data_IF_000512788307
#
_entry.id   IF_000512788307
#
_cell.length_a   1.000
_cell.length_b   1.000
_cell.length_c   1.000
_cell.angle_alpha   90.00
_cell.angle_beta   90.00
_cell.angle_gamma   90.00
#
_symmetry.space_group_name_H-M   'P 1'
#
loop_
_entity.id
_entity.type
_entity.pdbx_description
1 polymer ?
#
# COMPACT_ATOMS: atom_id res chain seq x y z
N UNK A 1 32.32 -35.15 42.09
CA UNK A 1 30.93 -34.78 41.46
C UNK A 1 31.35 -33.00 40.54
N UNK A 2 31.19 -33.60 39.40
CA UNK A 2 30.93 -32.69 38.25
C UNK A 2 29.89 -33.13 37.73
N UNK A 3 28.88 -32.24 37.86
CA UNK A 3 27.77 -32.03 36.85
C UNK A 3 27.53 -31.21 35.16
N UNK A 4 27.17 -32.14 34.38
CA UNK A 4 27.27 -31.75 32.86
C UNK A 4 26.46 -30.71 33.00
N UNK A 5 26.89 -29.24 32.14
CA UNK A 5 26.18 -28.27 31.87
C UNK A 5 25.07 -29.04 31.31
N UNK A 6 23.57 -28.40 31.28
CA UNK A 6 22.59 -29.18 30.15
C UNK A 6 22.51 -28.29 28.77
N UNK A 7 22.38 -29.23 27.89
CA UNK A 7 22.13 -28.61 26.35
C UNK A 7 20.80 -27.91 26.33
N UNK A 8 20.64 -26.51 25.80
CA UNK A 8 19.67 -26.10 25.77
C UNK A 8 19.38 -26.60 24.53
N UNK A 9 18.27 -27.00 24.14
CA UNK A 9 17.62 -27.81 23.11
C UNK A 9 17.40 -25.93 22.24
N UNK A 10 18.63 -25.99 21.17
CA UNK A 10 18.65 -25.18 20.13
C UNK A 10 17.72 -25.41 19.29
N UNK A 11 16.15 -24.61 19.09
CA UNK A 11 15.48 -24.68 17.75
C UNK A 11 16.16 -24.74 16.86
N UNK A 12 16.14 -25.86 16.11
CA UNK A 12 16.95 -25.33 14.55
C UNK A 12 15.38 -25.46 13.55
N UNK A 13 15.28 -24.25 13.42
CA UNK A 13 14.02 -23.63 12.29
C UNK A 13 15.09 -23.64 10.99
N UNK A 14 14.71 -24.21 10.24
CA UNK A 14 15.80 -24.22 8.84
C UNK A 14 14.78 -23.34 7.59
N UNK A 15 15.44 -22.32 7.75
CA UNK A 15 14.78 -21.49 6.98
C UNK A 15 15.62 -21.75 5.44
N UNK A 16 14.91 -21.26 4.42
CA UNK A 16 16.18 -22.00 3.38
C UNK A 16 16.86 -21.12 2.64
N UNK A 17 18.20 -20.94 3.25
CA UNK A 17 19.63 -20.48 2.72
C UNK A 17 20.86 -21.25 3.21
N UNK A 18 20.06 -22.91 3.29
CA UNK A 18 20.95 -23.76 3.72
C UNK A 18 21.95 -24.56 2.32
N UNK A 19 22.71 -24.08 2.28
CA UNK A 19 24.07 -24.31 1.14
C UNK A 19 24.92 -24.47 2.01
N UNK A 20 26.12 -25.45 1.68
CA UNK A 20 26.87 -26.41 2.31
C UNK A 20 28.35 -24.97 2.78
N UNK A 21 27.66 -24.20 2.54
CA UNK A 21 28.93 -23.08 3.14
C UNK A 21 28.31 -21.52 3.49
N UNK A 22 27.22 -21.55 4.33
CA UNK A 22 26.86 -21.04 5.11
C UNK A 22 26.40 -21.48 6.39
N UNK A 23 27.14 -20.94 7.45
CA UNK A 23 26.81 -20.92 9.12
C UNK A 23 26.01 -19.79 9.29
N UNK A 24 24.63 -20.83 10.24
CA UNK A 24 23.43 -19.76 10.79
C UNK A 24 23.51 -20.00 11.62
N UNK A 25 23.61 -18.81 12.61
CA UNK A 25 23.30 -18.52 14.35
C UNK A 25 22.43 -18.19 14.16
N UNK A 26 21.06 -18.83 15.00
CA UNK A 26 19.60 -17.96 15.47
C UNK A 26 20.31 -17.11 16.61
N UNK A 27 20.68 -15.70 16.72
CA UNK A 27 20.89 -14.93 17.95
C UNK A 27 19.72 -14.43 18.76
N UNK A 28 18.81 -14.35 17.86
CA UNK A 28 17.87 -13.53 19.11
C UNK A 28 16.09 -13.67 17.75
N UNK A 29 15.24 -14.13 18.96
CA UNK A 29 14.12 -13.95 18.58
C UNK A 29 13.24 -13.46 19.76
N UNK A 30 12.65 -12.42 19.09
CA UNK A 30 11.92 -11.60 19.54
C UNK A 30 10.51 -11.69 19.53
N UNK A 31 9.66 -10.78 19.83
CA UNK A 31 8.13 -10.61 19.89
C UNK A 31 7.55 -8.98 19.84
N UNK A 32 6.95 -8.75 18.34
CA UNK A 32 6.48 -7.49 18.23
C UNK A 32 4.79 -7.90 17.89
N UNK A 33 3.99 -6.26 17.73
CA UNK A 33 2.71 -6.29 17.90
C UNK A 33 2.65 -6.17 16.12
N UNK A 34 1.74 -6.31 16.00
CA UNK A 34 1.26 -6.41 14.10
C UNK A 34 0.34 -5.06 14.39
N UNK A 35 1.06 -3.76 13.30
CA UNK A 35 0.37 -2.62 12.79
C UNK A 35 -1.15 -3.02 12.22
N UNK A 36 -1.48 -4.18 11.84
CA UNK A 36 -2.21 -4.67 11.30
C UNK A 36 -3.30 -4.90 11.50
N UNK A 37 -3.12 -5.84 12.44
CA UNK A 37 -4.38 -6.81 13.56
C UNK A 37 -3.88 -6.77 14.96
N UNK A 38 -2.95 -6.26 15.05
CA UNK A 38 -2.67 -6.07 16.62
C UNK A 38 -2.22 -7.54 17.04
N UNK A 39 -2.30 -8.64 16.46
CA UNK A 39 -1.63 -9.81 17.17
C UNK A 39 0.08 -10.08 17.31
N UNK A 40 0.18 -10.27 18.06
CA UNK A 40 1.92 -10.60 18.40
C UNK A 40 2.30 -11.37 17.30
N UNK A 41 3.78 -10.82 16.71
CA UNK A 41 4.29 -11.35 15.49
C UNK A 41 5.35 -11.99 16.42
N UNK A 42 6.59 -13.04 15.63
CA UNK A 42 7.83 -13.02 16.14
C UNK A 42 8.77 -12.51 14.95
N UNK A 43 10.11 -12.13 15.47
CA UNK A 43 10.83 -11.37 14.83
C UNK A 43 12.36 -12.54 15.37
N UNK A 44 12.96 -12.40 14.19
CA UNK A 44 14.02 -13.50 13.89
C UNK A 44 15.90 -12.63 13.35
N UNK A 45 16.25 -12.85 14.32
CA UNK A 45 17.96 -12.37 13.70
C UNK A 45 18.60 -13.36 13.64
N UNK A 46 19.17 -13.35 12.43
CA UNK A 46 20.26 -14.16 11.54
C UNK A 46 21.61 -13.67 11.71
N UNK A 47 22.56 -14.11 12.38
CA UNK A 47 23.66 -14.38 11.57
C UNK A 47 24.14 -15.06 10.69
N UNK A 48 24.66 -15.07 9.45
CA UNK A 48 25.07 -16.11 8.75
C UNK A 48 26.76 -15.33 8.20
N UNK A 49 27.47 -16.25 7.65
CA UNK A 49 28.85 -16.35 7.46
C UNK A 49 29.09 -17.17 6.02
N UNK A 50 29.44 -16.12 5.17
CA UNK A 50 29.94 -16.68 3.83
C UNK A 50 31.54 -16.29 3.74
N UNK A 51 31.80 -17.65 3.79
CA UNK A 51 33.47 -18.21 3.79
C UNK A 51 34.51 -17.61 2.39
N UNK A 52 33.71 -17.38 1.44
CA UNK A 52 33.60 -16.97 0.23
C UNK A 52 33.23 -15.37 -0.61
N UNK A 53 34.07 -15.05 -1.60
CA UNK A 53 33.26 -14.02 -2.34
C UNK A 53 32.63 -14.24 -3.22
N UNK A 54 32.56 -15.69 -3.68
CA UNK A 54 31.02 -16.66 -4.34
C UNK A 54 29.81 -16.50 -3.25
N UNK A 55 30.16 -17.49 -2.49
CA UNK A 55 29.04 -17.23 -1.13
C UNK A 55 28.13 -16.08 -0.96
N UNK A 56 29.22 -15.10 -0.40
CA UNK A 56 28.56 -13.61 -0.55
C UNK A 56 27.42 -13.41 -1.94
N UNK A 57 28.07 -13.56 -2.78
CA UNK A 57 27.39 -12.67 -3.69
C UNK A 57 25.93 -13.62 -4.05
N UNK A 58 26.32 -15.26 -3.78
CA UNK A 58 24.94 -16.16 -4.07
C UNK A 58 24.13 -15.62 -2.72
N UNK A 59 24.45 -15.30 -1.50
CA UNK A 59 23.66 -14.89 -0.61
C UNK A 59 22.60 -13.54 -1.01
N UNK A 60 23.49 -12.91 -1.41
CA UNK A 60 22.88 -11.22 -1.77
C UNK A 60 22.15 -11.67 -2.58
N UNK A 61 21.59 -12.66 -3.78
CA UNK A 61 20.98 -13.05 -4.67
C UNK A 61 19.57 -13.61 -3.77
N UNK A 62 20.17 -14.36 -2.97
CA UNK A 62 19.04 -14.98 -2.49
C UNK A 62 18.22 -14.39 -1.53
N UNK A 63 18.87 -12.91 -0.51
CA UNK A 63 18.61 -12.22 0.04
C UNK A 63 17.53 -11.11 -0.77
N UNK A 64 17.73 -10.65 -1.65
CA UNK A 64 16.96 -9.89 -2.64
C UNK A 64 16.27 -10.41 -3.14
N UNK A 65 15.78 -12.28 -3.71
CA UNK A 65 14.55 -12.41 -4.08
C UNK A 65 13.77 -12.97 -3.11
N UNK A 66 14.24 -13.27 -1.68
CA UNK A 66 13.42 -13.08 -0.35
C UNK A 66 12.67 -11.56 -0.29
N UNK A 67 13.51 -10.71 -0.35
CA UNK A 67 12.85 -9.39 0.00
C UNK A 67 11.37 -8.85 -0.90
N UNK A 68 11.65 -9.75 -1.84
CA UNK A 68 10.49 -9.66 -2.55
C UNK A 68 9.21 -11.03 -2.78
N UNK A 69 9.49 -11.79 -2.68
CA UNK A 69 9.04 -12.87 -2.86
C UNK A 69 8.71 -13.86 -1.04
N UNK A 70 9.23 -13.01 0.37
CA UNK A 70 9.15 -13.70 1.61
C UNK A 70 10.05 -15.32 1.58
N UNK A 71 9.95 -15.84 2.16
CA UNK A 71 10.82 -16.85 3.01
C UNK A 71 9.61 -17.89 4.00
N UNK A 72 9.80 -18.96 3.56
CA UNK A 72 9.04 -19.76 4.12
C UNK A 72 9.86 -20.84 4.75
N UNK A 73 9.68 -21.11 6.57
CA UNK A 73 10.59 -21.95 6.81
C UNK A 73 9.61 -23.33 6.60
N UNK A 74 10.14 -24.50 6.98
CA UNK A 74 9.74 -25.95 6.64
C UNK A 74 10.04 -26.71 7.69
N UNK A 75 8.68 -27.76 8.79
CA UNK A 75 9.37 -28.72 9.44
C UNK A 75 10.47 -30.31 8.85
N UNK A 76 10.65 -30.97 9.51
CA UNK A 76 11.12 -32.09 9.22
C UNK A 76 10.16 -33.04 8.10
N UNK A 77 8.95 -32.53 7.90
CA UNK A 77 8.34 -33.47 6.86
C UNK A 77 8.02 -32.43 5.80
N UNK A 78 8.36 -31.43 5.50
CA UNK A 78 8.50 -30.05 4.57
C UNK A 78 7.25 -29.24 4.56
N UNK A 79 6.40 -29.60 5.87
CA UNK A 79 5.09 -28.46 5.93
C UNK A 79 5.88 -27.09 6.53
N UNK A 80 5.01 -26.20 5.74
CA UNK A 80 4.95 -24.89 5.71
C UNK A 80 4.88 -24.36 7.63
N UNK A 81 5.71 -24.13 7.90
CA UNK A 81 6.14 -24.07 9.69
C UNK A 81 5.04 -22.00 9.82
N UNK A 82 6.03 -21.29 8.92
CA UNK A 82 5.84 -19.76 8.98
C UNK A 82 6.12 -19.46 7.71
N UNK A 83 5.57 -18.29 7.24
CA UNK A 83 6.25 -16.84 6.23
C UNK A 83 6.97 -16.04 6.72
N UNK A 84 7.67 -15.61 6.10
CA UNK A 84 8.87 -14.33 6.87
C UNK A 84 9.26 -13.16 6.00
N UNK A 85 9.47 -12.10 6.19
CA UNK A 85 9.68 -10.79 4.80
C UNK A 85 10.78 -10.83 5.39
N UNK A 86 11.84 -10.21 4.87
CA UNK A 86 13.27 -10.23 5.01
C UNK A 86 12.88 -8.35 5.29
N UNK A 87 12.82 -7.72 6.90
CA UNK A 87 12.77 -6.30 7.38
C UNK A 87 13.79 -5.87 7.09
N UNK A 88 15.35 -6.18 7.32
CA UNK A 88 16.19 -5.58 7.70
C UNK A 88 17.50 -6.34 6.93
N UNK A 89 18.08 -5.73 6.07
CA UNK A 89 19.54 -7.20 5.82
C UNK A 89 20.94 -6.03 5.65
N UNK A 90 22.11 -6.78 6.21
CA UNK A 90 23.13 -5.70 6.13
C UNK A 90 24.08 -6.79 6.48
N UNK A 91 25.55 -6.19 6.01
CA UNK A 91 26.59 -7.19 5.86
C UNK A 91 27.83 -6.39 5.60
N UNK A 92 29.21 -6.82 6.74
CA UNK A 92 30.23 -5.90 6.40
C UNK A 92 31.24 -7.30 5.87
N UNK A 93 32.84 -6.94 5.41
CA UNK A 93 33.81 -8.18 5.18
C UNK A 93 35.03 -7.65 6.43
N UNK A 94 35.23 -9.13 6.86
CA UNK A 94 36.04 -8.90 7.78
C UNK A 94 37.13 -10.04 7.02
N UNK A 95 38.59 -9.52 7.23
CA UNK A 95 39.84 -9.98 6.80
C UNK A 95 40.86 -9.00 6.04
N UNK A 96 42.03 -9.85 5.27
CA UNK A 96 42.98 -9.26 4.52
C UNK A 96 43.27 -10.09 2.63
N UNK A 97 42.94 -9.37 1.94
CA UNK A 97 43.35 -10.52 0.94
C UNK A 97 42.27 -11.64 0.42
N UNK A 98 42.86 -13.03 0.00
CA UNK A 98 42.06 -14.36 -0.10
C UNK A 98 40.94 -14.82 0.67
N UNK A 99 41.64 -14.61 2.14
CA UNK A 99 40.72 -14.94 3.13
C UNK A 99 39.67 -13.78 4.06
N UNK A 100 38.34 -13.30 3.07
CA UNK A 100 38.11 -12.61 3.22
C UNK A 100 36.74 -13.01 3.96
N UNK A 101 35.94 -13.12 5.35
CA UNK A 101 34.79 -13.62 5.44
C UNK A 101 33.80 -12.57 5.42
N UNK A 102 32.44 -12.95 4.94
CA UNK A 102 32.00 -11.77 5.14
C UNK A 102 30.61 -12.08 5.97
N UNK A 103 30.07 -11.21 6.99
CA UNK A 103 29.25 -11.69 8.07
C UNK A 103 28.25 -10.80 7.62
N UNK A 104 27.37 -11.47 7.59
CA UNK A 104 25.61 -11.03 7.18
C UNK A 104 25.01 -10.86 8.37
N UNK A 105 24.08 -9.92 8.73
CA UNK A 105 22.89 -9.47 9.33
C UNK A 105 21.46 -9.47 9.05
N UNK A 106 21.10 -10.13 9.61
CA UNK A 106 19.56 -10.66 8.66
C UNK A 106 18.29 -10.49 10.05
N UNK A 107 17.37 -9.59 9.29
CA UNK A 107 16.44 -9.63 10.60
C UNK A 107 15.02 -9.95 9.47
N UNK A 108 14.62 -11.08 10.06
CA UNK A 108 13.57 -11.54 9.36
C UNK A 108 11.90 -11.04 10.33
N UNK A 109 10.77 -10.95 10.00
CA UNK A 109 9.39 -10.57 10.62
C UNK A 109 8.20 -11.86 10.04
N UNK A 110 7.65 -12.24 11.11
CA UNK A 110 6.88 -13.07 10.93
C UNK A 110 5.88 -12.31 9.78
N UNK A 111 5.30 -12.72 8.58
CA UNK A 111 4.27 -12.50 8.39
C UNK A 111 3.33 -13.35 8.47
N UNK A 112 1.99 -11.89 8.76
CA UNK A 112 0.43 -12.74 8.76
C UNK A 112 -0.37 -12.47 7.14
N UNK A 113 -1.10 -13.54 7.29
CA UNK A 113 -2.10 -13.14 5.87
C UNK A 113 -3.49 -12.68 6.48
N UNK A 114 -4.16 -11.00 5.89
CA UNK A 114 -4.19 -10.69 6.04
C UNK A 114 -6.11 -10.49 5.23
N UNK A 115 -7.01 -11.15 5.91
CA UNK A 115 -7.90 -11.46 5.80
C UNK A 115 -9.34 -10.99 6.00
N UNK A 116 -9.35 -9.78 5.39
CA UNK A 116 -10.79 -8.39 5.30
C UNK A 116 -11.97 -9.27 4.96
N UNK A 117 -13.00 -9.47 5.41
CA UNK A 117 -14.20 -10.16 5.48
C UNK A 117 -14.68 -9.12 4.98
N UNK A 118 -14.91 -7.47 5.58
CA UNK A 118 -15.91 -6.70 5.32
C UNK A 118 -14.70 -4.63 5.35
N UNK A 119 -14.95 -3.81 4.58
CA UNK A 119 -15.44 -2.63 5.14
C UNK A 119 -16.01 -1.99 5.30
N UNK A 120 -16.55 -1.41 6.82
CA UNK A 120 -17.46 -1.01 6.84
C UNK A 120 -17.13 0.79 6.72
N UNK A 121 -17.42 1.53 5.76
CA UNK A 121 -17.41 3.20 6.24
C UNK A 121 -18.90 3.78 6.10
N UNK A 122 -18.56 3.87 7.66
CA UNK A 122 -19.84 4.10 8.01
C UNK A 122 -21.25 3.56 8.43
N UNK A 123 -22.37 3.70 7.85
CA UNK A 123 -23.35 3.18 7.38
C UNK A 123 -23.28 1.65 5.88
N UNK A 124 -22.22 2.09 5.39
CA UNK A 124 -21.81 1.33 4.18
C UNK A 124 -21.05 0.02 4.09
N UNK A 125 -21.44 -1.33 4.20
CA UNK A 125 -20.14 -2.31 4.13
C UNK A 125 -20.30 -2.58 2.77
N UNK A 126 -18.97 -2.62 2.85
CA UNK A 126 -17.99 -3.33 1.03
C UNK A 126 -17.73 -4.98 1.56
N UNK A 127 -17.49 -5.59 0.37
CA UNK A 127 -16.77 -6.61 0.59
C UNK A 127 -15.61 -6.67 -0.41
N UNK A 128 -14.36 -6.41 -0.01
CA UNK A 128 -13.54 -6.61 -1.64
C UNK A 128 -12.99 -7.70 -1.18
N UNK A 129 -13.36 -7.64 -3.08
CA UNK A 129 -12.42 -8.91 -3.49
C UNK A 129 -10.74 -8.38 -3.52
N UNK A 130 -9.96 -7.58 -3.39
CA UNK A 130 -8.40 -7.02 -3.20
C UNK A 130 -8.58 -6.10 -2.21
N UNK A 131 -7.22 -6.52 -1.34
CA UNK A 131 -7.50 -5.70 -0.20
C UNK A 131 -5.58 -5.48 -0.41
N UNK A 132 -5.25 -4.36 0.22
CA UNK A 132 -3.86 -4.02 0.61
C UNK A 132 -3.65 -2.82 1.43
N UNK A 133 -3.33 -3.34 2.63
CA UNK A 133 -2.70 -2.17 3.78
C UNK A 133 -1.01 -1.76 3.35
N UNK A 134 -0.66 -0.38 3.41
CA UNK A 134 0.46 0.29 3.48
C UNK A 134 0.56 1.20 4.05
N UNK A 135 1.51 1.09 5.23
CA UNK A 135 2.12 2.00 6.37
C UNK A 135 3.19 2.46 6.18
N UNK A 136 2.70 3.93 6.46
CA UNK A 136 4.26 4.94 6.49
C UNK A 136 4.52 5.55 7.59
N UNK A 137 4.86 5.08 8.75
CA UNK A 137 4.84 5.22 9.92
C UNK A 137 3.81 4.33 11.08
N UNK A 138 2.99 5.16 11.37
CA UNK A 138 1.42 4.51 12.37
C UNK A 138 0.79 5.45 11.22
N UNK A 139 0.97 5.90 10.09
CA UNK A 139 -0.32 6.56 9.33
C UNK A 139 -0.44 5.04 7.96
N UNK A 140 -1.93 4.76 8.09
CA UNK A 140 -2.61 3.58 7.43
C UNK A 140 -3.08 4.34 5.98
N UNK A 141 -3.03 3.69 5.08
CA UNK A 141 -2.98 3.91 3.59
C UNK A 141 -3.68 2.50 3.44
N UNK A 142 -5.24 2.61 2.73
CA UNK A 142 -5.74 1.07 2.39
C UNK A 142 -5.96 1.31 0.53
N UNK A 143 -5.61 0.53 0.37
CA UNK A 143 -6.15 0.32 -1.41
C UNK A 143 -6.95 -1.22 -1.58
N UNK A 144 -8.50 -0.89 -1.87
CA UNK A 144 -9.28 -2.13 -1.83
C UNK A 144 -9.94 -1.85 -3.10
N UNK A 145 -10.39 -3.28 -4.01
CA UNK A 145 -11.34 -2.88 -4.83
C UNK A 145 -12.08 -4.36 -4.84
N UNK A 146 -13.72 -3.37 -5.08
CA UNK A 146 -14.47 -3.45 -4.52
C UNK A 146 -16.19 -3.57 -5.63
N UNK A 147 -16.43 -4.57 -5.65
CA UNK A 147 -17.72 -4.50 -6.39
C UNK A 147 -18.96 -4.30 -5.46
N UNK A 148 -19.91 -3.34 -6.48
CA UNK A 148 -20.82 -2.48 -5.41
C UNK A 148 -22.43 -2.77 -6.63
N UNK A 149 -23.11 -2.38 -5.90
CA UNK A 149 -24.85 -2.50 -6.25
C UNK A 149 -25.19 -1.09 -6.40
N UNK A 150 -26.08 -0.88 -7.07
CA UNK A 150 -26.37 0.35 -7.34
C UNK A 150 -26.83 1.29 -6.58
N UNK A 151 -27.28 0.83 -5.41
CA UNK A 151 -27.59 1.44 -4.07
C UNK A 151 -26.36 1.76 -3.59
N UNK A 152 -25.45 0.46 -2.85
CA UNK A 152 -24.36 0.95 -2.55
C UNK A 152 -23.68 2.34 -2.98
N UNK A 153 -23.47 2.22 -4.50
CA UNK A 153 -23.02 3.72 -5.14
C UNK A 153 -23.84 4.82 -4.94
N UNK A 154 -24.46 4.89 -5.24
CA UNK A 154 -25.47 6.19 -4.80
C UNK A 154 -25.41 6.68 -3.26
N UNK A 155 -24.85 6.10 -2.53
CA UNK A 155 -24.63 6.32 -0.94
C UNK A 155 -22.75 6.54 -1.27
N UNK A 156 -22.21 5.59 -2.01
CA UNK A 156 -20.28 5.99 -2.35
C UNK A 156 -20.70 6.82 -2.75
N UNK A 157 -21.49 7.54 -3.31
CA UNK A 157 -21.39 8.92 -4.44
C UNK A 157 -21.65 10.03 -3.05
N UNK A 158 -22.43 9.71 -2.45
CA UNK A 158 -23.02 10.99 -1.48
C UNK A 158 -21.80 11.21 -0.69
N UNK A 159 -20.86 9.81 -0.11
CA UNK A 159 -19.94 9.92 0.88
C UNK A 159 -18.84 10.46 0.51
N UNK A 160 -18.39 10.16 -0.68
CA UNK A 160 -17.32 10.84 -1.68
C UNK A 160 -17.13 12.66 -2.39
N UNK A 161 -18.54 13.09 -1.83
CA UNK A 161 -19.02 14.27 -2.06
C UNK A 161 -18.54 15.36 -0.95
N UNK A 162 -18.97 14.39 0.09
CA UNK A 162 -18.32 15.12 1.30
C UNK A 162 -17.07 15.93 1.78
N UNK A 163 -16.14 14.82 1.48
CA UNK A 163 -14.52 15.09 1.36
C UNK A 163 -13.84 15.25 2.69
N UNK A 164 -14.92 14.59 3.55
CA UNK A 164 -14.64 14.98 4.92
C UNK A 164 -13.99 13.43 5.32
N UNK A 165 -13.53 13.72 6.68
CA UNK A 165 -12.94 12.53 7.72
C UNK A 165 -14.53 11.36 7.64
N UNK A 166 -13.98 10.11 7.72
CA UNK A 166 -15.16 9.04 8.00
C UNK A 166 -14.49 8.06 9.26
N UNK A 167 -15.42 6.91 9.85
CA UNK A 167 -14.95 5.47 10.31
C UNK A 167 -15.22 4.78 9.90
N UNK A 168 -13.77 4.45 9.73
CA UNK A 168 -13.42 2.74 8.72
C UNK A 168 -13.21 1.89 9.65
N UNK A 169 -13.92 0.65 9.42
CA UNK A 169 -13.59 -0.48 10.31
C UNK A 169 -13.29 -1.85 9.28
N UNK A 170 -12.27 -2.32 9.74
CA UNK A 170 -11.79 -3.71 8.49
C UNK A 170 -12.25 -5.04 9.45
N UNK A 171 -13.25 -5.08 9.50
CA UNK A 171 -13.66 -6.47 9.61
C UNK A 171 -12.69 -7.77 9.33
N UNK A 172 -12.37 -8.65 9.71
CA UNK A 172 -11.81 -9.60 9.89
C UNK A 172 -10.55 -9.61 9.75
N UNK A 173 -9.42 -7.87 10.29
CA UNK A 173 -7.98 -7.56 10.40
C UNK A 173 -8.00 -6.99 11.76
N UNK A 174 -9.12 -5.97 12.01
CA UNK A 174 -8.96 -4.42 13.19
C UNK A 174 -10.51 -4.67 13.26
N UNK A 175 -11.33 -4.51 14.87
CA UNK A 175 -12.62 -3.92 14.69
C UNK A 175 -12.82 -2.52 15.22
N UNK A 176 -11.01 -1.96 15.53
CA UNK A 176 -10.79 -0.71 16.05
C UNK A 176 -11.04 0.25 14.67
N UNK A 177 -12.14 0.98 14.95
CA UNK A 177 -12.52 1.90 14.12
C UNK A 177 -11.32 3.01 13.88
N UNK A 178 -11.29 3.74 12.91
CA UNK A 178 -9.99 4.61 12.39
C UNK A 178 -10.74 5.56 11.35
N UNK A 179 -10.35 7.05 11.37
CA UNK A 179 -10.71 8.32 11.08
C UNK A 179 -9.96 8.34 10.00
N UNK A 180 -10.40 7.71 8.23
CA UNK A 180 -9.92 8.03 7.19
C UNK A 180 -10.46 8.93 5.99
N UNK A 181 -9.99 9.09 4.87
CA UNK A 181 -10.75 9.76 4.17
C UNK A 181 -10.65 9.42 2.56
N UNK A 182 -11.46 9.34 1.75
CA UNK A 182 -11.15 8.99 0.31
C UNK A 182 -9.72 9.89 -0.22
N UNK A 183 -8.98 8.87 -1.03
CA UNK A 183 -7.86 10.15 -2.30
C UNK A 183 -8.33 10.67 -3.18
N UNK A 184 -7.97 11.60 -3.35
CA UNK A 184 -8.47 12.53 -4.71
C UNK A 184 -8.26 11.46 -6.16
N UNK A 185 -8.06 10.63 -5.99
CA UNK A 185 -7.81 9.82 -7.67
C UNK A 185 -8.84 8.15 -6.87
N UNK A 186 -10.15 8.13 -7.05
CA UNK A 186 -10.46 6.88 -7.30
C UNK A 186 -11.49 6.36 -8.48
N UNK A 187 -10.93 5.21 -9.36
CA UNK A 187 -11.32 4.98 -10.34
C UNK A 187 -12.46 3.85 -10.20
N UNK A 188 -12.90 3.59 -11.15
CA UNK A 188 -14.26 3.09 -11.34
C UNK A 188 -14.28 2.79 -12.85
N UNK A 189 -15.25 1.47 -12.91
CA UNK A 189 -16.36 0.93 -13.99
C UNK A 189 -17.10 0.53 -13.88
N UNK A 190 -17.93 0.04 -15.15
CA UNK A 190 -19.28 -0.68 -15.14
C UNK A 190 -19.01 -1.99 -15.49
N UNK A 191 -19.47 -2.88 -14.60
CA UNK A 191 -19.26 -4.16 -14.94
C UNK A 191 -20.99 -4.72 -14.97
N UNK A 192 -21.62 -4.58 -16.26
CA UNK A 192 -22.77 -5.19 -16.50
C UNK A 192 -23.86 -4.56 -15.56
N UNK A 193 -24.87 -4.77 -14.21
CA UNK A 193 -25.40 -4.38 -13.52
C UNK A 193 -25.08 -3.65 -12.08
N UNK A 194 -23.55 -4.01 -12.15
CA UNK A 194 -22.73 -3.08 -10.95
C UNK A 194 -21.90 -2.56 -11.18
N UNK A 195 -21.04 -1.84 -10.18
CA UNK A 195 -20.19 -0.76 -10.61
C UNK A 195 -18.62 -1.80 -9.48
N UNK A 196 -17.29 -1.54 -10.43
CA UNK A 196 -15.98 -1.91 -9.61
C UNK A 196 -15.86 -0.49 -9.21
N UNK A 197 -14.68 -0.57 -8.21
CA UNK A 197 -14.49 0.48 -7.85
C UNK A 197 -12.77 0.20 -7.23
N UNK A 198 -11.99 0.73 -7.84
CA UNK A 198 -10.87 0.53 -6.53
C UNK A 198 -10.36 1.96 -5.43
N UNK A 199 -11.14 1.96 -4.57
CA UNK A 199 -10.64 2.90 -3.28
C UNK A 199 -9.52 2.19 -2.75
N UNK A 200 -9.19 4.14 -2.59
CA UNK A 200 -8.10 3.99 -1.69
C UNK A 200 -8.43 5.19 -0.72
N UNK A 201 -8.19 4.40 0.86
CA UNK A 201 -8.52 5.58 1.72
C UNK A 201 -6.86 5.72 2.81
N UNK A 202 -7.03 6.98 3.07
CA UNK A 202 -5.94 7.62 4.01
C UNK A 202 -6.23 8.11 5.42
N UNK A 203 -5.16 7.59 6.15
CA UNK A 203 -5.34 7.98 7.25
C UNK A 203 -5.68 9.77 7.70
N UNK A 204 -5.88 9.79 8.86
CA UNK A 204 -6.45 11.19 9.22
C UNK A 204 -5.24 11.94 9.62
N UNK A 205 -3.92 11.04 10.02
CA UNK A 205 -3.07 11.08 10.97
C UNK A 205 -1.74 11.54 9.42
N UNK A 206 -2.12 11.30 8.35
CA UNK A 206 -1.34 11.18 7.42
C UNK A 206 -1.43 12.69 6.95
N UNK A 207 -2.57 13.45 7.09
CA UNK A 207 -2.40 15.26 6.47
C UNK A 207 -2.37 16.09 7.50
N UNK A 208 -2.19 15.30 8.98
CA UNK A 208 -2.09 16.36 9.90
C UNK A 208 -0.52 16.65 10.12
N UNK A 209 0.30 15.64 9.55
CA UNK A 209 1.86 15.89 9.46
C UNK A 209 1.87 17.28 8.60
N UNK A 210 2.59 18.29 9.07
CA UNK A 210 3.32 19.16 8.13
C UNK A 210 4.28 18.60 6.92
N UNK A 211 4.14 18.07 6.23
CA UNK A 211 4.99 17.06 5.12
C UNK A 211 4.37 18.10 3.90
N UNK A 212 4.76 18.21 2.78
CA UNK A 212 4.32 18.92 1.54
C UNK A 212 4.05 17.59 0.89
N UNK A 213 2.42 17.97 0.94
CA UNK A 213 1.42 17.13 -0.12
C UNK A 213 1.56 16.92 -1.41
N UNK A 214 2.87 17.86 -2.23
CA UNK A 214 2.98 18.23 -3.11
C UNK A 214 4.20 17.37 -4.14
N UNK A 215 4.66 16.22 -3.80
CA UNK A 215 6.23 15.66 -4.74
C UNK A 215 5.27 14.28 -5.13
N UNK A 216 3.72 13.78 -4.65
CA UNK A 216 3.61 12.62 -5.63
C UNK A 216 3.19 13.00 -7.44
N UNK A 217 2.82 13.99 -7.15
CA UNK A 217 1.52 14.53 -8.65
C UNK A 217 2.09 15.99 -9.44
N UNK A 218 3.45 16.46 -9.61
CA UNK A 218 4.05 16.90 -10.30
C UNK A 218 5.36 16.65 -10.72
N UNK A 219 4.97 16.75 -12.00
CA UNK A 219 4.94 18.00 -12.88
C UNK A 219 3.03 18.12 -13.71
N UNK A 220 2.21 17.06 -13.34
CA UNK A 220 1.24 16.97 -14.12
C UNK A 220 0.02 17.72 -13.86
N UNK A 221 -0.04 17.93 -12.43
CA UNK A 221 -0.63 19.03 -11.78
C UNK A 221 -0.51 20.13 -11.48
N UNK A 222 0.73 20.83 -11.84
CA UNK A 222 0.88 21.87 -12.36
C UNK A 222 0.78 22.41 -13.71
N UNK A 223 0.89 21.71 -14.46
CA UNK A 223 0.43 22.12 -16.03
C UNK A 223 -1.04 21.79 -15.65
N UNK A 224 -1.99 20.69 -15.60
CA UNK A 224 -3.39 20.56 -15.11
C UNK A 224 -3.91 22.45 -14.58
N UNK A 225 -3.23 22.66 -13.44
CA UNK A 225 -3.69 23.88 -12.78
C UNK A 225 -3.46 24.90 -13.80
N UNK A 226 -2.60 25.28 -14.50
CA UNK A 226 -2.08 26.15 -15.42
C UNK A 226 -2.84 26.29 -16.69
N UNK A 227 -3.37 25.15 -16.79
CA UNK A 227 -4.63 24.71 -18.15
C UNK A 227 -5.49 25.26 -17.71
N UNK A 228 -6.06 24.86 -16.56
CA UNK A 228 -7.69 24.65 -16.22
C UNK A 228 -7.98 26.69 -15.39
N UNK A 229 -6.52 26.87 -15.12
CA UNK A 229 -6.40 28.46 -14.71
C UNK A 229 -6.69 28.92 -16.70
N UNK A 230 -6.17 29.18 -16.99
CA UNK A 230 -6.17 29.58 -18.35
C UNK A 230 -7.93 29.30 -19.09
N UNK A 231 -8.40 28.23 -19.00
CA UNK A 231 -9.54 28.01 -19.66
C UNK A 231 -10.32 28.74 -18.49
N UNK A 232 -10.40 28.77 -17.33
CA UNK A 232 -11.48 29.61 -16.66
C UNK A 232 -11.37 31.29 -16.82
N UNK A 233 -10.17 31.57 -16.98
CA UNK A 233 -9.75 33.17 -17.44
C UNK A 233 -10.95 33.23 -19.04
N UNK A 234 -10.70 32.53 -20.09
CA UNK A 234 -11.56 32.44 -21.15
C UNK A 234 -13.13 32.43 -20.62
N UNK A 235 -13.10 31.64 -19.50
CA UNK A 235 -14.40 31.34 -20.00
C UNK A 235 -15.33 32.69 -18.79
N UNK A 236 -14.71 33.62 -18.42
CA UNK A 236 -15.22 34.81 -17.14
C UNK A 236 -15.08 35.85 -18.59
N UNK A 237 -14.32 35.79 -19.52
CA UNK A 237 -13.71 37.04 -20.34
C UNK A 237 -14.86 36.67 -21.11
N UNK A 238 -15.52 35.34 -21.16
CA UNK A 238 -16.92 35.29 -22.88
C UNK A 238 -18.46 35.62 -21.94
N UNK A 239 -18.02 34.76 -20.19
CA UNK A 239 -19.16 35.30 -19.53
C UNK A 239 -19.93 36.94 -19.76
N UNK A 240 -18.26 38.11 -19.22
CA UNK A 240 -18.53 39.31 -18.93
C UNK A 240 -18.24 40.18 -20.68
N UNK A 241 -18.21 39.70 -21.48
CA UNK A 241 -18.66 39.76 -22.91
C UNK A 241 -19.92 39.71 -23.63
N UNK A 242 -20.28 38.58 -22.84
CA UNK A 242 -21.90 38.06 -22.85
C UNK A 242 -22.97 39.35 -22.24
N UNK A 243 -22.40 39.31 -20.84
CA UNK A 243 -23.58 40.30 -20.11
C UNK A 243 -23.26 42.19 -20.65
N UNK A 244 -21.57 42.51 -21.31
CA UNK A 244 -21.86 43.96 -21.89
C UNK A 244 -22.04 44.01 -23.27
N UNK A 245 -22.15 43.02 -23.86
CA UNK A 245 -23.36 42.54 -25.00
C UNK A 245 -25.13 42.69 -24.52
N UNK A 246 -25.28 42.66 -23.59
CA UNK A 246 -26.84 42.33 -23.03
C UNK A 246 -27.38 40.98 -23.94
N UNK A 247 -27.07 39.75 -23.60
CA UNK A 247 -27.15 38.83 -24.14
C UNK A 247 -27.62 37.75 -22.82
N UNK A 248 -26.53 38.26 -21.65
CA UNK A 248 -26.89 37.38 -20.59
C UNK A 248 -27.34 38.70 -19.58
N UNK A 249 -28.09 38.18 -18.39
CA UNK A 249 -28.01 39.57 -16.71
C UNK A 249 -27.01 38.69 -15.89
N UNK A 250 -26.58 39.53 -15.20
CA UNK A 250 -25.77 39.04 -13.75
C UNK A 250 -26.22 37.66 -13.17
N UNK A 251 -27.73 37.48 -13.01
CA UNK A 251 -28.93 36.60 -12.30
C UNK A 251 -28.49 35.38 -13.56
N UNK A 252 -28.33 35.54 -14.38
CA UNK A 252 -28.46 34.33 -15.59
C UNK A 252 -26.68 33.84 -15.56
N UNK A 253 -25.81 34.67 -14.89
CA UNK A 253 -24.36 34.05 -14.84
C UNK A 253 -24.34 33.74 -13.42
N UNK A 254 -25.03 33.66 -12.62
CA UNK A 254 -24.83 33.29 -11.26
C UNK A 254 -25.36 32.03 -11.06
N UNK A 255 -26.86 32.42 -11.81
CA UNK A 255 -27.12 30.39 -11.85
C UNK A 255 -26.97 29.37 -12.61
N UNK A 256 -26.00 29.88 -13.74
CA UNK A 256 -24.97 29.53 -15.00
C UNK A 256 -23.92 28.32 -14.07
N UNK A 257 -23.46 29.32 -12.70
CA UNK A 257 -22.39 29.08 -11.91
C UNK A 257 -22.57 27.77 -10.87
N UNK A 258 -24.02 28.37 -10.06
CA UNK A 258 -24.48 27.41 -8.93
C UNK A 258 -24.79 25.97 -10.17
N UNK A 259 -25.45 25.75 -11.32
CA UNK A 259 -25.52 24.24 -11.77
C UNK A 259 -24.27 23.82 -12.59
N UNK A 260 -23.29 24.50 -13.32
CA UNK A 260 -21.83 24.07 -13.29
C UNK A 260 -21.27 23.53 -11.89
N UNK A 261 -21.28 24.43 -10.60
CA UNK A 261 -20.72 23.93 -9.51
C UNK A 261 -21.18 22.40 -8.62
N UNK A 262 -22.96 22.04 -9.17
CA UNK A 262 -23.62 21.14 -8.89
C UNK A 262 -23.01 19.76 -9.52
N UNK A 263 -22.57 20.47 -11.01
CA UNK A 263 -22.46 19.20 -11.91
C UNK A 263 -20.85 18.94 -12.12
N UNK A 264 -19.86 19.53 -11.41
CA UNK A 264 -18.74 20.10 -11.77
C UNK A 264 -18.17 18.41 -10.60
N UNK A 265 -18.75 17.92 -9.98
CA UNK A 265 -18.53 16.80 -8.95
C UNK A 265 -18.61 15.43 -10.28
N UNK A 266 -19.75 15.27 -10.74
CA UNK A 266 -20.41 14.22 -11.51
C UNK A 266 -19.46 14.13 -12.72
N UNK A 267 -18.65 15.76 -13.67
CA UNK A 267 -17.74 15.09 -14.24
C UNK A 267 -16.38 14.85 -14.08
N UNK A 268 -16.03 15.82 -12.98
CA UNK A 268 -14.81 14.97 -12.06
C UNK A 268 -14.81 13.33 -12.20
N UNK A 269 -15.27 13.15 -11.58
CA UNK A 269 -15.97 11.56 -11.71
C UNK A 269 -15.45 11.04 -13.02
N UNK A 270 -16.06 11.13 -14.16
CA UNK A 270 -16.04 10.87 -15.47
C UNK A 270 -14.66 10.79 -15.78
N UNK A 271 -13.98 11.44 -15.35
CA UNK A 271 -12.34 11.76 -15.95
C UNK A 271 -11.43 10.24 -15.06
N UNK A 272 -12.25 9.47 -14.26
CA UNK A 272 -11.89 8.26 -13.38
C UNK A 272 -12.16 6.97 -13.93
N UNK A 273 -13.40 7.44 -15.27
CA UNK A 273 -13.88 5.95 -15.65
C UNK A 273 -12.30 5.07 -16.30
N UNK A 274 -12.56 3.88 -16.29
CA UNK A 274 -11.64 2.81 -17.30
C UNK A 274 -12.08 1.86 -17.66
N UNK A 275 -11.77 1.41 -18.40
CA UNK A 275 -12.90 0.23 -19.05
C UNK A 275 -12.70 -0.67 -18.28
N UNK A 276 -11.91 -1.48 -17.37
CA UNK A 276 -11.88 -2.32 -16.86
C UNK A 276 -10.61 -1.94 -15.63
N UNK A 277 -10.83 -1.63 -13.92
CA UNK A 277 -9.98 -1.69 -13.08
C UNK A 277 -8.47 -2.53 -13.09
N UNK A 278 -8.71 -4.06 -13.41
CA UNK A 278 -8.17 -5.00 -13.28
C UNK A 278 -7.19 -5.35 -14.67
N UNK A 279 -7.54 -5.10 -15.56
CA UNK A 279 -6.89 -5.03 -16.87
C UNK A 279 -5.75 -2.94 -16.52
N UNK A 280 -6.63 -2.21 -16.01
CA UNK A 280 -5.78 -0.73 -16.67
C UNK A 280 -4.84 -0.84 -14.97
N UNK A 281 -4.61 -1.71 -14.51
CA UNK A 281 -3.73 -1.66 -13.00
C UNK A 281 -2.86 -2.54 -13.50
N UNK A 282 -2.97 -3.72 -14.54
CA UNK A 282 -2.16 -4.79 -14.79
C UNK A 282 -0.17 -4.00 -14.59
N UNK A 283 0.53 -4.44 -14.71
CA UNK A 283 2.06 -3.90 -14.29
C UNK A 283 2.43 -3.79 -15.64
N UNK A 284 2.38 -2.87 -16.53
CA UNK A 284 2.70 -3.25 -17.98
C UNK A 284 4.19 -4.54 -17.64
N UNK A 285 4.05 -5.28 -18.67
CA UNK A 285 5.59 -5.97 -18.95
C UNK A 285 6.35 -5.46 -18.77
N UNK A 286 7.26 -5.84 -18.29
CA UNK A 286 8.77 -4.97 -18.06
C UNK A 286 9.32 -5.68 -19.39
N UNK A 287 9.57 -4.44 -20.40
CA UNK A 287 10.46 -4.70 -21.63
C UNK A 287 11.65 -5.14 -20.95
N UNK A 288 12.18 -6.71 -21.09
CA UNK A 288 13.63 -6.83 -20.71
C UNK A 288 14.22 -6.74 -21.86
N UNK A 289 15.02 -5.75 -22.03
CA UNK A 289 15.71 -5.47 -22.96
C UNK A 289 17.05 -6.45 -23.08
N UNK A 290 16.62 -7.69 -23.45
CA UNK A 290 17.62 -8.66 -23.72
C UNK A 290 18.72 -8.01 -24.08
#
# INVERSE_FOLDING_TARGET
MHSPIGGGSRAAMNVDFSEEELIVDLEEQSAFTSRHTGRTLKRIRLRLIAGSLLAHRSLLLKIRRAEHEGISSTDEAGDVTGRWEVAKSSFCCQGEGHNSEYHHEIVLEEMEDLMVQSLRLNDITLCPYSYEEVFDGDELCIRSRVMVTPEQDARLRLLMRDDGYFSVVRRGICEQPREMRFSDTILWSRHGNMFKYEIVLVDKSYDERDRPLVRLFQPQISRMQSAVAAQAEMVEAMLDALITRKYLTQGDVTEMRKKAAERAWDRRREFFEVSDIDEFLRPAPRLTWD
#
